data_IF_910903243245
#
_entry.id   IF_910903243245
#
_cell.length_a   1.000
_cell.length_b   1.000
_cell.length_c   1.000
_cell.angle_alpha   90.00
_cell.angle_beta   90.00
_cell.angle_gamma   90.00
#
_symmetry.space_group_name_H-M   'P 1'
#
loop_
_entity.id
_entity.type
_entity.pdbx_description
1 polymer ?
#
# COMPACT_ATOMS: atom_id res chain seq x y z
N UNK A 1 -37.36 -57.19 23.50
CA UNK A 1 -38.35 -56.82 24.54
C UNK A 1 -38.69 -56.00 25.59
N UNK A 2 -40.17 -55.60 25.28
CA UNK A 2 -40.84 -54.61 26.03
C UNK A 2 -40.63 -52.99 25.39
N UNK A 3 -41.51 -52.41 24.56
CA UNK A 3 -42.71 -51.78 24.36
C UNK A 3 -42.86 -50.34 25.06
N UNK A 4 -42.94 -49.24 23.95
CA UNK A 4 -44.19 -48.43 24.50
C UNK A 4 -44.23 -47.62 25.66
N UNK A 5 -44.45 -46.29 25.43
CA UNK A 5 -45.67 -45.38 25.34
C UNK A 5 -45.34 -43.94 24.80
N UNK A 6 -46.91 -43.84 23.75
CA UNK A 6 -47.33 -42.57 23.44
C UNK A 6 -47.70 -42.06 24.48
N UNK A 7 -47.83 -40.56 25.03
CA UNK A 7 -49.01 -39.96 25.10
C UNK A 7 -48.96 -38.52 24.59
N UNK A 8 -49.84 -38.28 23.84
CA UNK A 8 -51.07 -37.24 23.40
C UNK A 8 -51.88 -36.46 24.32
N UNK A 9 -51.41 -34.87 24.03
CA UNK A 9 -52.62 -34.42 24.89
C UNK A 9 -52.89 -32.98 24.26
N UNK A 10 -53.92 -32.99 23.76
CA UNK A 10 -54.92 -32.29 22.80
C UNK A 10 -55.48 -30.66 23.78
N UNK A 11 -55.56 -29.76 23.83
CA UNK A 11 -56.51 -28.74 23.30
C UNK A 11 -57.21 -28.53 25.00
N UNK A 12 -57.33 -27.05 24.51
CA UNK A 12 -58.79 -26.13 23.48
C UNK A 12 -58.87 -25.28 23.43
N UNK A 13 -59.23 -24.78 22.48
CA UNK A 13 -59.57 -23.46 21.77
C UNK A 13 -60.52 -22.16 22.53
N UNK A 14 -60.46 -21.46 22.59
CA UNK A 14 -61.25 -19.80 22.78
C UNK A 14 -61.17 -19.10 22.06
N UNK A 15 -62.67 -19.15 21.89
CA UNK A 15 -63.21 -18.11 20.50
C UNK A 15 -63.26 -16.44 21.54
N UNK A 16 -62.76 -15.38 20.82
CA UNK A 16 -63.48 -14.45 20.99
C UNK A 16 -63.75 -13.52 19.65
N UNK A 17 -64.45 -13.29 20.00
CA UNK A 17 -65.63 -12.27 18.88
C UNK A 17 -64.87 -10.61 18.50
N UNK A 18 -65.09 -10.16 17.56
CA UNK A 18 -64.82 -9.76 16.40
C UNK A 18 -65.35 -8.67 16.82
N UNK A 19 -65.19 -6.91 17.29
CA UNK A 19 -65.28 -5.56 16.82
C UNK A 19 -64.58 -5.21 15.95
N UNK A 20 -65.38 -4.80 15.09
CA UNK A 20 -65.11 -3.70 13.81
C UNK A 20 -65.05 -2.71 14.07
N UNK A 21 -63.66 -1.51 13.63
CA UNK A 21 -63.89 -0.54 13.76
C UNK A 21 -62.83 -0.27 12.37
N UNK A 22 -63.77 0.38 11.46
CA UNK A 22 -62.79 0.50 10.43
C UNK A 22 -62.03 1.86 10.68
N UNK A 23 -60.96 2.34 9.91
CA UNK A 23 -60.84 4.21 9.11
C UNK A 23 -60.43 4.17 8.05
N UNK A 24 -61.13 5.23 6.97
CA UNK A 24 -61.09 5.78 5.97
C UNK A 24 -59.86 5.71 5.08
N UNK A 25 -60.54 5.29 3.45
CA UNK A 25 -59.92 5.54 2.83
C UNK A 25 -58.62 7.06 2.83
N UNK A 26 -57.55 6.61 2.73
CA UNK A 26 -56.15 7.73 2.15
C UNK A 26 -56.17 7.31 1.04
N UNK A 27 -56.04 7.83 -0.09
CA UNK A 27 -55.55 7.76 -1.47
C UNK A 27 -54.38 7.95 -1.43
N UNK A 28 -53.60 6.42 -1.76
CA UNK A 28 -52.49 6.30 -1.92
C UNK A 28 -52.00 7.04 -3.31
N UNK A 29 -51.27 7.96 -3.51
CA UNK A 29 -50.38 8.62 -4.66
C UNK A 29 -49.70 7.82 -5.12
N UNK A 30 -49.53 7.12 -6.66
CA UNK A 30 -48.60 6.13 -7.32
C UNK A 30 -47.62 7.14 -7.39
N UNK A 31 -46.65 7.32 -6.46
CA UNK A 31 -45.38 7.84 -7.07
C UNK A 31 -44.71 6.23 -8.14
N UNK A 32 -44.60 7.02 -9.54
CA UNK A 32 -43.70 5.95 -10.32
C UNK A 32 -42.52 5.41 -9.95
N UNK A 33 -42.25 4.66 -9.53
CA UNK A 33 -41.16 3.98 -9.35
C UNK A 33 -40.00 3.69 -10.25
N UNK A 34 -39.41 4.92 -10.76
CA UNK A 34 -38.55 4.44 -11.65
C UNK A 34 -37.25 4.05 -11.43
N UNK A 35 -36.96 2.86 -11.83
CA UNK A 35 -35.93 1.90 -11.30
C UNK A 35 -34.68 2.59 -11.48
N UNK A 36 -34.35 3.16 -10.61
CA UNK A 36 -32.66 3.21 -10.47
C UNK A 36 -32.22 1.89 -10.15
N UNK A 37 -32.03 0.78 -11.03
CA UNK A 37 -30.94 -0.03 -10.94
C UNK A 37 -29.47 0.70 -11.14
N UNK A 38 -29.17 1.08 -9.79
CA UNK A 38 -27.94 1.13 -9.28
C UNK A 38 -27.85 0.01 -8.70
N UNK A 39 -26.96 -1.10 -9.37
CA UNK A 39 -26.14 -1.71 -9.29
C UNK A 39 -25.09 -1.33 -9.46
N UNK A 40 -24.56 -0.84 -7.48
CA UNK A 40 -23.13 -0.75 -7.08
C UNK A 40 -22.61 -1.83 -7.27
N UNK A 41 -21.84 -2.20 -8.36
CA UNK A 41 -21.25 -3.07 -8.66
C UNK A 41 -19.83 -2.60 -7.36
N UNK A 42 -19.31 -3.21 -6.70
CA UNK A 42 -18.84 -3.14 -5.47
C UNK A 42 -17.21 -3.63 -6.57
N UNK A 43 -16.68 -2.89 -6.52
CA UNK A 43 -15.16 -3.10 -7.61
C UNK A 43 -14.46 -3.92 -6.63
N UNK A 44 -14.34 -4.87 -6.62
CA UNK A 44 -13.60 -5.42 -5.86
C UNK A 44 -11.63 -4.90 -5.95
N UNK A 45 -11.89 -5.04 -4.61
CA UNK A 45 -10.42 -4.23 -4.03
C UNK A 45 -8.92 -5.28 -4.28
N UNK A 46 -8.46 -5.08 -5.48
CA UNK A 46 -7.53 -6.05 -5.29
C UNK A 46 -6.64 -4.94 -4.93
N UNK A 47 -5.17 -6.10 -4.56
CA UNK A 47 -4.38 -5.64 -3.19
C UNK A 47 -5.16 -5.48 -1.97
N UNK A 48 -5.96 -5.98 -0.92
CA UNK A 48 -6.41 -6.03 -0.01
C UNK A 48 -6.85 -3.90 0.27
N UNK A 49 -7.90 -3.63 -0.01
CA UNK A 49 -8.45 -2.14 0.47
C UNK A 49 -7.52 -1.17 -0.91
N UNK A 50 -6.62 -1.91 -1.84
CA UNK A 50 -6.11 -0.64 -2.77
C UNK A 50 -7.16 -0.71 -3.87
N UNK A 51 -6.89 0.65 -4.56
CA UNK A 51 -7.39 1.32 -5.59
C UNK A 51 -6.89 0.86 -6.70
N UNK A 52 -7.16 0.83 -7.92
CA UNK A 52 -6.45 1.44 -9.08
C UNK A 52 -5.63 2.02 -9.02
N UNK A 53 -4.80 1.80 -9.84
CA UNK A 53 -3.33 2.49 -10.53
C UNK A 53 -2.93 2.37 -11.68
N UNK A 54 -1.89 2.99 -12.16
CA UNK A 54 -1.91 3.20 -13.70
C UNK A 54 -0.62 2.83 -13.49
N UNK A 55 0.28 2.03 -14.70
CA UNK A 55 1.65 1.96 -14.75
C UNK A 55 2.59 2.96 -14.56
N UNK A 56 2.00 3.85 -14.97
CA UNK A 56 2.52 5.64 -14.75
C UNK A 56 2.72 6.14 -13.71
N UNK A 57 2.15 5.96 -12.69
CA UNK A 57 2.24 6.21 -11.23
C UNK A 57 3.57 5.09 -10.05
N UNK A 58 3.55 3.65 -10.74
CA UNK A 58 4.11 3.01 -10.26
C UNK A 58 5.52 2.38 -11.98
N UNK A 59 5.93 2.75 -12.70
CA UNK A 59 6.79 2.55 -13.75
C UNK A 59 8.02 1.52 -13.39
N UNK A 60 8.61 1.16 -12.37
CA UNK A 60 9.27 0.24 -12.22
C UNK A 60 8.47 -1.59 -11.44
N UNK A 61 7.11 -1.46 -11.86
CA UNK A 61 6.25 -2.23 -11.26
C UNK A 61 6.10 -3.37 -12.82
N UNK A 62 6.47 -4.60 -12.30
CA UNK A 62 6.57 -5.46 -12.84
C UNK A 62 6.26 -6.67 -13.18
N UNK A 63 5.42 -7.40 -13.94
CA UNK A 63 4.94 -9.22 -13.82
C UNK A 63 5.59 -9.92 -14.18
N UNK A 64 6.01 -10.77 -13.53
CA UNK A 64 6.91 -11.67 -13.56
C UNK A 64 5.92 -13.12 -14.07
N UNK A 65 6.19 -13.04 -15.08
CA UNK A 65 5.43 -13.92 -15.79
C UNK A 65 6.15 -15.72 -16.16
N UNK A 66 5.39 -16.96 -16.33
CA UNK A 66 5.54 -18.37 -16.63
C UNK A 66 5.13 -18.75 -17.52
N UNK A 67 5.51 -18.92 -18.97
CA UNK A 67 4.87 -19.46 -20.48
C UNK A 67 3.84 -18.32 -20.51
N UNK A 68 3.80 -17.26 -20.36
CA UNK A 68 3.09 -15.95 -20.22
C UNK A 68 1.76 -15.90 -19.55
N UNK A 69 1.86 -16.77 -18.16
CA UNK A 69 1.29 -16.53 -17.06
C UNK A 69 2.25 -15.67 -15.82
N UNK A 70 0.92 -15.01 -15.40
CA UNK A 70 1.63 -13.67 -14.33
C UNK A 70 1.40 -15.06 -13.05
N UNK A 71 2.57 -14.75 -12.27
CA UNK A 71 2.75 -15.91 -10.66
C UNK A 71 3.27 -14.72 -9.67
N UNK A 72 4.15 -13.66 -10.11
CA UNK A 72 4.88 -12.78 -9.34
C UNK A 72 4.97 -11.81 -9.75
N UNK A 73 5.17 -10.87 -8.94
CA UNK A 73 5.26 -9.55 -9.04
C UNK A 73 7.29 -9.18 -9.17
N UNK A 74 7.87 -7.55 -9.57
CA UNK A 74 8.87 -7.85 -9.46
C UNK A 74 9.44 -6.31 -9.47
N UNK A 75 10.62 -5.70 -9.31
CA UNK A 75 10.68 -4.26 -9.15
C UNK A 75 11.87 -4.00 -10.34
N UNK A 76 11.53 -2.98 -11.29
CA UNK A 76 12.86 -2.87 -11.83
C UNK A 76 14.25 -1.92 -11.33
N UNK A 77 15.19 -2.21 -11.29
CA UNK A 77 16.22 -1.66 -10.68
C UNK A 77 17.36 -1.43 -11.42
N UNK A 78 17.32 -1.88 -12.65
CA UNK A 78 18.46 -1.40 -13.81
C UNK A 78 17.55 -1.70 -15.08
N UNK A 79 18.29 -1.57 -16.59
CA UNK A 79 17.77 -1.30 -17.72
C UNK A 79 17.75 -3.39 -17.95
N UNK A 80 18.49 -3.92 -17.10
CA UNK A 80 18.31 -5.51 -17.43
C UNK A 80 17.88 -5.69 -16.09
N UNK A 81 17.75 -5.32 -15.04
CA UNK A 81 18.03 -6.09 -13.85
C UNK A 81 16.69 -5.89 -12.83
N UNK A 82 15.84 -7.14 -12.51
CA UNK A 82 14.62 -6.88 -11.89
C UNK A 82 14.58 -8.03 -10.52
N UNK A 83 14.20 -6.97 -9.63
CA UNK A 83 14.77 -7.64 -8.08
C UNK A 83 13.20 -8.08 -8.03
N UNK A 84 13.11 -9.31 -7.11
CA UNK A 84 12.15 -10.06 -6.86
C UNK A 84 12.27 -10.93 -5.72
N UNK A 85 11.18 -11.49 -5.17
CA UNK A 85 11.37 -12.53 -3.93
C UNK A 85 12.16 -13.67 -4.40
N UNK A 86 12.60 -14.99 -4.14
CA UNK A 86 13.23 -15.88 -3.86
C UNK A 86 12.29 -16.85 -4.22
N UNK A 87 11.71 -17.15 -3.11
CA UNK A 87 10.17 -17.77 -3.45
C UNK A 87 9.52 -18.08 -4.62
N UNK A 88 9.67 -17.16 -5.34
CA UNK A 88 9.33 -16.84 -6.79
C UNK A 88 9.61 -18.05 -7.62
N UNK A 89 11.07 -17.91 -7.56
CA UNK A 89 11.90 -18.73 -8.57
C UNK A 89 12.50 -19.81 -7.80
N UNK A 90 12.26 -20.09 -6.76
CA UNK A 90 12.73 -21.31 -5.89
C UNK A 90 12.58 -22.41 -6.98
N UNK A 91 13.27 -23.69 -7.25
CA UNK A 91 13.48 -24.37 -8.44
C UNK A 91 13.03 -24.38 -9.65
N UNK A 92 13.13 -23.29 -10.23
CA UNK A 92 12.68 -22.61 -11.41
C UNK A 92 14.01 -22.16 -12.42
N UNK A 93 14.15 -22.90 -13.79
CA UNK A 93 14.90 -22.34 -14.83
C UNK A 93 15.11 -21.31 -15.46
N UNK A 94 15.63 -20.24 -15.79
CA UNK A 94 15.36 -19.29 -16.62
C UNK A 94 14.44 -19.01 -17.98
N UNK A 95 14.36 -20.52 -18.26
CA UNK A 95 13.43 -20.81 -19.17
C UNK A 95 12.00 -20.96 -19.18
N UNK A 96 11.62 -20.25 -20.04
CA UNK A 96 9.95 -19.47 -19.78
C UNK A 96 9.82 -18.54 -19.35
N UNK A 97 10.40 -18.41 -18.25
CA UNK A 97 10.56 -16.97 -17.91
C UNK A 97 10.37 -15.52 -18.69
N UNK A 98 9.78 -14.62 -18.05
CA UNK A 98 9.23 -13.33 -18.83
C UNK A 98 8.99 -12.31 -17.79
N UNK A 99 9.50 -11.18 -17.66
CA UNK A 99 9.40 -10.04 -17.67
C UNK A 99 8.19 -8.83 -18.38
N UNK A 100 6.96 -8.51 -18.02
CA UNK A 100 6.31 -7.56 -18.75
C UNK A 100 6.33 -6.34 -17.92
N UNK A 101 7.05 -5.36 -18.34
CA UNK A 101 7.02 -3.53 -18.14
C UNK A 101 6.28 -3.02 -18.61
N UNK A 102 5.80 -1.84 -18.09
CA UNK A 102 4.81 -0.74 -18.68
C UNK A 102 3.60 -0.86 -19.33
N UNK A 103 2.71 -2.40 -18.57
CA UNK A 103 1.29 -2.83 -18.80
C UNK A 103 0.83 -1.92 -17.78
N UNK A 104 -0.65 -1.46 -17.44
CA UNK A 104 -1.31 -1.43 -16.51
C UNK A 104 -2.40 -2.17 -16.36
N UNK A 105 -2.45 -2.78 -17.36
CA UNK A 105 -3.28 -4.28 -17.90
C UNK A 105 -2.81 -5.52 -18.02
N UNK A 106 -3.16 -6.91 -17.36
CA UNK A 106 -2.20 -8.13 -17.56
C UNK A 106 -2.52 -8.48 -19.09
N UNK A 107 -4.35 -8.13 -19.15
CA UNK A 107 -4.48 -8.85 -20.93
C UNK A 107 -4.44 -7.96 -21.61
N UNK A 108 -3.30 -6.62 -21.63
CA UNK A 108 -2.49 -5.99 -22.68
C UNK A 108 -1.07 -5.71 -22.38
N UNK A 109 -0.34 -6.79 -22.07
CA UNK A 109 0.49 -7.20 -21.72
C UNK A 109 1.71 -6.78 -22.88
N UNK A 110 0.88 -6.62 -24.59
CA UNK A 110 1.35 -6.45 -25.73
C UNK A 110 1.66 -4.78 -25.68
N UNK A 111 1.10 -4.05 -24.82
CA UNK A 111 1.22 -2.35 -24.65
C UNK A 111 2.49 -1.65 -24.02
N UNK A 112 2.99 -2.89 -23.02
CA UNK A 112 4.08 -2.90 -22.22
C UNK A 112 5.29 -3.65 -23.32
N UNK A 113 6.64 -3.48 -22.07
CA UNK A 113 7.58 -4.47 -22.45
C UNK A 113 7.84 -5.73 -22.53
N UNK A 114 8.43 -6.75 -22.91
CA UNK A 114 8.35 -8.23 -22.73
C UNK A 114 9.78 -8.32 -22.96
N UNK A 115 10.27 -9.15 -21.71
CA UNK A 115 11.98 -9.77 -21.89
C UNK A 115 12.07 -10.90 -21.29
N UNK A 116 12.63 -11.37 -21.81
CA UNK A 116 13.22 -13.13 -21.53
C UNK A 116 13.96 -12.86 -20.33
N UNK A 117 14.31 -13.74 -19.50
CA UNK A 117 15.10 -14.03 -18.34
C UNK A 117 16.18 -14.66 -18.71
N UNK A 118 17.59 -13.94 -18.68
CA UNK A 118 18.47 -14.76 -19.14
C UNK A 118 19.02 -15.59 -17.82
N UNK A 119 19.26 -15.11 -16.91
CA UNK A 119 19.55 -15.58 -15.86
C UNK A 119 18.85 -15.04 -13.97
N UNK A 120 18.50 -16.18 -13.50
CA UNK A 120 17.84 -16.18 -12.05
C UNK A 120 19.23 -16.09 -11.05
N UNK A 121 19.53 -15.19 -10.25
CA UNK A 121 20.59 -14.70 -9.12
C UNK A 121 19.47 -14.93 -8.22
N UNK A 122 20.05 -15.98 -6.92
CA UNK A 122 19.22 -16.14 -5.68
C UNK A 122 20.00 -15.64 -5.04
N UNK A 123 19.44 -15.29 -3.57
CA UNK A 123 20.65 -15.35 -2.32
C UNK A 123 21.03 -15.93 -1.93
N UNK A 124 22.33 -16.17 -1.04
CA UNK A 124 22.70 -17.44 -0.95
C UNK A 124 21.72 -17.84 0.61
N UNK A 125 21.56 -18.98 0.92
CA UNK A 125 21.27 -19.43 2.55
C UNK A 125 20.09 -19.25 2.24
N UNK A 126 19.15 -19.24 1.29
CA UNK A 126 17.38 -19.13 1.54
C UNK A 126 17.31 -20.25 2.02
N UNK A 127 16.05 -20.51 2.67
CA UNK A 127 15.30 -22.11 3.15
C UNK A 127 13.73 -21.49 2.67
N UNK A 128 13.25 -20.88 3.13
CA UNK A 128 11.84 -20.46 3.02
C UNK A 128 11.26 -18.96 3.65
N UNK A 129 10.66 -18.43 2.93
CA UNK A 129 10.02 -16.79 3.51
C UNK A 129 10.54 -16.05 4.64
N UNK A 130 9.99 -17.34 5.85
CA UNK A 130 9.55 -17.47 7.01
C UNK A 130 10.97 -16.66 7.80
N UNK A 131 12.26 -17.55 7.23
CA UNK A 131 13.45 -17.35 7.80
C UNK A 131 14.20 -16.40 7.24
N UNK A 132 13.48 -15.74 6.37
CA UNK A 132 14.29 -13.98 5.40
C UNK A 132 15.00 -14.62 4.56
N UNK A 133 16.25 -13.54 3.88
CA UNK A 133 16.55 -14.00 2.64
C UNK A 133 15.84 -13.95 1.35
N UNK A 134 15.00 -13.77 1.24
CA UNK A 134 13.71 -13.97 0.28
C UNK A 134 13.90 -13.04 -0.50
N UNK A 135 14.99 -12.94 -1.41
CA UNK A 135 15.47 -11.60 -2.67
C UNK A 135 16.02 -12.78 -3.95
N UNK A 136 15.37 -12.73 -4.80
CA UNK A 136 16.18 -13.11 -6.27
C UNK A 136 16.57 -11.57 -7.07
N UNK A 137 17.61 -11.82 -7.94
CA UNK A 137 17.91 -10.53 -9.61
C UNK A 137 17.60 -11.92 -10.70
N UNK A 138 16.58 -11.20 -11.26
CA UNK A 138 16.54 -11.48 -13.14
C UNK A 138 17.03 -10.73 -13.57
N UNK A 139 18.21 -11.43 -14.59
CA UNK A 139 18.98 -10.71 -15.70
C UNK A 139 18.23 -10.86 -16.54
N UNK A 140 17.77 -10.11 -17.54
CA UNK A 140 16.85 -9.83 -18.45
C UNK A 140 17.55 -10.05 -19.78
N UNK A 141 17.77 -10.84 -20.88
CA UNK A 141 18.05 -10.99 -22.20
C UNK A 141 18.48 -9.71 -22.46
N UNK A 142 17.83 -8.72 -22.76
CA UNK A 142 17.80 -7.68 -23.48
C UNK A 142 17.47 -6.04 -22.15
N UNK A 143 17.78 -5.16 -22.52
CA UNK A 143 17.80 -3.94 -22.03
C UNK A 143 15.86 -3.45 -21.77
N UNK A 144 15.75 -2.86 -21.04
CA UNK A 144 14.64 -2.35 -20.88
C UNK A 144 14.62 -1.32 -21.48
N UNK A 145 13.55 -0.48 -22.76
CA UNK A 145 13.68 1.35 -23.22
C UNK A 145 12.90 1.74 -21.71
N UNK A 146 13.45 3.00 -20.85
CA UNK A 146 12.87 3.64 -20.02
C UNK A 146 12.16 5.02 -20.68
N UNK A 147 11.13 5.34 -20.03
CA UNK A 147 9.84 5.89 -20.72
C UNK A 147 9.10 5.90 -19.45
N UNK A 148 7.83 6.99 -19.97
CA UNK A 148 6.70 7.25 -18.47
C UNK A 148 6.37 6.32 -17.95
N UNK A 149 6.34 4.95 -18.59
CA UNK A 149 5.59 3.88 -18.21
C UNK A 149 6.66 2.73 -17.82
N UNK A 150 8.19 2.91 -18.26
CA UNK A 150 8.59 2.00 -17.80
C UNK A 150 10.42 3.10 -16.89
N UNK A 151 10.25 2.25 -15.81
CA UNK A 151 11.79 3.10 -15.18
C UNK A 151 12.17 2.47 -13.84
N UNK A 152 13.40 2.35 -13.68
CA UNK A 152 14.21 1.77 -12.55
C UNK A 152 13.64 2.31 -11.18
N UNK A 153 13.48 1.92 -10.00
CA UNK A 153 13.04 2.54 -8.73
C UNK A 153 14.55 2.53 -8.35
N UNK A 154 15.19 3.42 -7.66
CA UNK A 154 16.22 3.60 -6.89
C UNK A 154 16.29 2.63 -5.60
N UNK A 155 17.00 2.10 -4.96
CA UNK A 155 17.09 1.20 -3.85
C UNK A 155 16.91 2.41 -2.61
N UNK A 156 16.16 1.74 -1.28
CA UNK A 156 16.39 2.52 -0.23
C UNK A 156 17.99 2.53 0.62
N UNK A 157 18.47 3.58 0.95
CA UNK A 157 19.34 3.82 2.12
C UNK A 157 19.28 4.01 3.40
N UNK A 158 19.98 2.86 4.39
CA UNK A 158 19.68 3.47 5.71
C UNK A 158 19.49 4.89 5.65
N UNK A 159 20.12 5.45 5.41
CA UNK A 159 19.91 7.21 5.57
C UNK A 159 18.57 7.61 5.57
N UNK A 160 17.95 7.37 4.37
CA UNK A 160 16.52 7.43 4.20
C UNK A 160 15.65 7.39 5.39
N UNK A 161 15.96 6.43 6.02
CA UNK A 161 15.22 6.34 7.46
C UNK A 161 13.88 5.87 6.55
N UNK A 162 13.87 5.14 5.63
CA UNK A 162 12.30 5.21 4.92
C UNK A 162 11.51 3.52 5.09
N UNK A 163 12.09 2.87 5.86
CA UNK A 163 11.82 1.60 6.17
C UNK A 163 11.58 1.66 7.77
N UNK A 164 11.62 2.91 8.69
CA UNK A 164 11.02 2.82 10.15
C UNK A 164 9.84 2.88 9.82
N UNK A 165 9.54 2.40 11.09
CA UNK A 165 8.19 2.08 11.62
C UNK A 165 7.07 3.63 11.32
N UNK A 166 6.13 3.88 11.44
CA UNK A 166 5.32 4.51 11.19
C UNK A 166 5.80 5.08 9.72
N UNK A 167 6.57 4.98 8.54
CA UNK A 167 6.36 5.68 7.30
C UNK A 167 5.29 4.60 6.29
N UNK A 168 4.69 5.83 5.89
CA UNK A 168 3.76 5.08 4.80
C UNK A 168 4.51 4.62 3.34
N UNK A 169 4.15 3.40 3.70
CA UNK A 169 4.70 2.59 2.24
C UNK A 169 3.62 2.21 1.15
N UNK A 170 3.72 2.36 -0.74
CA UNK A 170 2.66 1.91 -1.38
C UNK A 170 3.26 0.77 -1.75
N UNK A 171 2.05 -0.81 -1.51
CA UNK A 171 2.64 -2.09 -2.16
C UNK A 171 1.51 -1.82 -3.55
N UNK A 172 2.16 -2.36 -4.49
CA UNK A 172 1.65 -2.41 -6.00
C UNK A 172 1.59 -3.90 -5.98
N UNK A 173 0.67 -4.24 -7.49
CA UNK A 173 0.70 -5.63 -8.06
C UNK A 173 -0.48 -5.70 -9.08
N UNK A 174 -0.70 -7.24 -9.12
CA UNK A 174 -1.96 -7.61 -9.66
C UNK A 174 -2.43 -8.71 -8.75
N UNK A 175 -1.84 -8.93 -7.51
CA UNK A 175 -2.36 -9.97 -6.41
C UNK A 175 -3.93 -10.06 -6.44
N UNK A 176 -4.14 -11.37 -5.65
CA UNK A 176 -5.75 -11.40 -5.17
C UNK A 176 -6.03 -10.28 -4.48
N UNK A 177 -7.32 -9.98 -4.14
CA UNK A 177 -8.17 -9.03 -3.65
C UNK A 177 -8.61 -9.58 -2.33
N UNK A 178 -8.79 -10.99 -2.02
CA UNK A 178 -8.96 -11.41 -0.61
C UNK A 178 -8.31 -12.55 -0.28
N UNK A 179 -7.66 -12.40 0.87
CA UNK A 179 -7.09 -14.27 1.64
C UNK A 179 -7.70 -15.53 0.82
N UNK A 180 -6.79 -16.67 0.16
CA UNK A 180 -7.01 -17.27 -0.32
C UNK A 180 -8.18 -17.14 -1.27
N UNK A 181 -8.03 -16.29 -2.52
CA UNK A 181 -8.44 -15.76 -3.47
C UNK A 181 -7.87 -16.34 -4.49
N UNK A 182 -8.46 -16.77 -5.38
CA UNK A 182 -7.97 -17.48 -6.94
C UNK A 182 -8.27 -16.75 -8.19
N UNK A 183 -8.58 -15.64 -7.98
CA UNK A 183 -8.67 -14.39 -9.33
C UNK A 183 -8.11 -13.31 -8.71
N UNK A 184 -6.77 -13.00 -9.68
CA UNK A 184 -5.89 -11.95 -9.85
C UNK A 184 -7.30 -10.75 -10.94
N UNK A 185 -7.14 -9.65 -10.51
CA UNK A 185 -7.29 -8.43 -11.19
C UNK A 185 -6.22 -8.27 -12.75
N UNK A 186 -7.65 -8.31 -13.53
CA UNK A 186 -6.32 -7.64 -14.65
C UNK A 186 -5.96 -6.11 -14.54
N UNK A 187 -6.51 -5.32 -13.61
CA UNK A 187 -5.56 -4.04 -13.55
C UNK A 187 -5.29 -3.70 -12.30
N UNK A 188 -3.74 -3.09 -12.68
CA UNK A 188 -2.78 -2.71 -11.40
C UNK A 188 -3.66 -2.25 -10.56
N UNK A 189 -3.16 -2.61 -9.38
CA UNK A 189 -3.35 -1.74 -8.08
C UNK A 189 -2.35 -1.37 -7.16
N UNK A 190 -2.96 -0.72 -6.16
CA UNK A 190 -1.62 0.22 -5.32
C UNK A 190 -2.62 0.18 -3.83
N UNK A 191 -2.11 0.03 -2.50
CA UNK A 191 -2.66 0.90 -1.39
C UNK A 191 -1.16 0.98 -1.23
N UNK A 192 -1.78 2.16 0.05
CA UNK A 192 -0.65 2.79 1.15
C UNK A 192 -0.52 2.16 2.25
N UNK A 193 0.23 1.60 3.09
CA UNK A 193 0.64 0.62 4.15
C UNK A 193 1.08 1.35 5.24
N UNK A 194 1.24 1.44 6.33
CA UNK A 194 2.41 1.39 7.27
C UNK A 194 3.23 0.55 7.56
N UNK A 195 4.65 1.08 7.61
CA UNK A 195 5.63 0.25 7.74
C UNK A 195 5.27 0.16 9.58
N UNK A 196 5.58 -0.75 9.92
CA UNK A 196 5.58 -1.56 11.60
C UNK A 196 6.98 -1.67 12.01
N UNK A 197 6.78 -1.21 13.40
CA UNK A 197 7.77 -1.89 14.39
C UNK A 197 7.67 -3.46 14.47
N UNK A 198 9.38 -4.08 13.99
CA UNK A 198 9.70 -5.48 14.25
C UNK A 198 9.02 -6.26 15.49
N UNK A 199 9.45 -5.49 16.54
CA UNK A 199 8.57 -5.99 17.91
C UNK A 199 7.20 -6.20 17.82
N UNK A 200 6.93 -5.31 17.59
CA UNK A 200 5.05 -5.63 17.21
C UNK A 200 4.69 -6.74 16.38
N UNK A 201 5.40 -6.83 14.92
CA UNK A 201 5.63 -7.95 14.16
C UNK A 201 5.71 -9.60 14.82
N UNK A 202 6.95 -9.62 15.46
CA UNK A 202 7.17 -10.69 16.26
C UNK A 202 6.47 -11.23 17.57
N UNK A 203 5.88 -10.28 18.29
CA UNK A 203 4.87 -10.71 18.97
C UNK A 203 3.60 -11.21 18.85
N UNK A 204 3.06 -11.31 17.10
CA UNK A 204 2.57 -11.94 16.38
C UNK A 204 2.51 -13.41 15.44
N UNK A 205 3.61 -13.12 15.02
CA UNK A 205 4.48 -13.89 14.18
C UNK A 205 5.56 -15.04 15.36
N UNK A 206 5.27 -15.00 16.45
CA UNK A 206 6.18 -15.86 16.92
C UNK A 206 7.81 -15.59 17.77
N UNK A 207 8.40 -14.75 17.56
CA UNK A 207 9.65 -14.12 17.43
C UNK A 207 10.60 -15.00 16.61
N UNK A 208 9.83 -15.66 15.00
CA UNK A 208 10.68 -16.39 14.25
C UNK A 208 11.29 -15.18 13.18
N UNK A 209 11.12 -13.62 12.98
CA UNK A 209 11.35 -12.92 12.37
C UNK A 209 12.93 -12.41 12.44
N UNK A 210 13.80 -12.16 11.26
CA UNK A 210 14.78 -11.97 11.15
C UNK A 210 15.07 -10.56 10.67
N UNK A 211 16.14 -10.06 11.42
CA UNK A 211 16.47 -8.52 10.91
C UNK A 211 16.60 -7.96 9.55
N UNK A 212 16.63 -8.90 8.30
CA UNK A 212 16.15 -8.41 6.99
C UNK A 212 15.12 -8.93 6.08
N UNK A 213 13.89 -9.10 7.45
CA UNK A 213 12.53 -8.88 7.22
C UNK A 213 12.02 -7.21 7.68
N UNK A 214 11.09 -7.08 6.80
CA UNK A 214 9.97 -5.70 7.14
C UNK A 214 8.60 -6.01 7.23
N UNK A 215 7.98 -5.62 8.20
CA UNK A 215 6.53 -5.87 8.86
C UNK A 215 6.16 -4.12 7.89
N UNK A 216 4.76 -4.19 6.97
CA UNK A 216 3.82 -3.20 6.93
C UNK A 216 2.52 -4.22 6.29
N UNK A 217 1.68 -3.13 6.82
CA UNK A 217 0.32 -3.72 6.21
C UNK A 217 -0.39 -2.98 7.55
N UNK A 218 -1.94 -2.78 7.18
CA UNK A 218 -3.28 -2.51 8.59
C UNK A 218 -4.25 -3.14 8.15
N UNK A 219 -5.06 -3.25 8.74
CA UNK A 219 -6.45 -3.97 8.73
C UNK A 219 -6.85 -3.41 7.27
N UNK A 220 -7.52 -4.75 6.75
CA UNK A 220 -7.71 -4.04 5.15
C UNK A 220 -7.36 -3.46 4.67
N UNK A 221 -5.85 -3.40 4.30
CA UNK A 221 -4.85 -3.01 3.52
C UNK A 221 -3.37 -3.93 3.57
N UNK A 222 -3.37 -4.40 2.70
CA UNK A 222 -2.24 -5.35 2.40
C UNK A 222 -1.69 -6.25 1.16
N UNK A 223 -0.41 -6.60 1.00
CA UNK A 223 -0.33 -7.74 -0.19
C UNK A 223 -0.88 -9.01 -0.19
N UNK A 224 -1.39 -9.40 -0.90
CA UNK A 224 -2.09 -10.80 -1.38
C UNK A 224 -1.12 -11.92 -2.21
N UNK A 225 -1.89 -12.95 -2.54
CA UNK A 225 -1.39 -13.79 -3.04
C UNK A 225 -1.34 -13.61 -4.74
N UNK A 226 0.16 -13.47 -5.72
CA UNK A 226 0.12 -12.78 -6.38
C UNK A 226 1.18 -11.97 -6.37
N UNK A 227 0.77 -10.44 -5.95
CA UNK A 227 1.72 -9.81 -5.41
C UNK A 227 3.26 -10.21 -4.93
N UNK A 228 3.49 -11.15 -4.54
CA UNK A 228 4.90 -11.56 -4.12
C UNK A 228 5.76 -11.16 -5.19
N UNK A 229 6.88 -10.76 -4.50
CA UNK A 229 8.53 -10.54 -5.17
C UNK A 229 7.83 -9.04 -5.72
N UNK A 230 6.74 -8.30 -5.66
CA UNK A 230 6.02 -7.04 -6.11
C UNK A 230 6.88 -6.19 -4.95
N UNK A 231 6.77 -4.52 -5.54
CA UNK A 231 7.51 -3.44 -4.57
C UNK A 231 6.93 -3.12 -3.54
N UNK A 232 7.63 -3.01 -2.67
CA UNK A 232 7.07 -1.83 -1.52
C UNK A 232 7.70 -0.59 -1.35
N UNK A 233 7.25 0.32 -1.84
CA UNK A 233 8.06 2.16 -2.22
C UNK A 233 7.62 3.00 -1.27
N UNK A 234 8.41 3.59 -1.26
CA UNK A 234 8.05 4.63 0.07
C UNK A 234 9.05 5.80 -0.36
N UNK A 235 7.97 7.54 -0.09
CA UNK A 235 8.45 8.56 -0.71
C UNK A 235 9.76 9.49 0.62
N UNK A 236 10.83 9.93 0.06
CA UNK A 236 11.65 10.13 0.44
C UNK A 236 11.72 11.64 -0.35
N UNK A 237 12.46 12.62 0.57
CA UNK A 237 12.77 14.02 0.02
C UNK A 237 14.00 13.52 -1.25
N UNK A 238 14.38 12.83 -1.63
CA UNK A 238 15.20 12.28 -2.95
C UNK A 238 14.29 11.65 -4.22
N UNK A 239 12.55 11.30 -3.51
CA UNK A 239 11.96 10.81 -4.77
C UNK A 239 11.93 9.41 -4.08
N UNK A 240 11.09 8.75 -4.79
CA UNK A 240 10.38 7.71 -4.47
C UNK A 240 11.70 6.27 -4.86
N UNK A 241 11.79 5.34 -3.28
CA UNK A 241 12.55 4.36 -3.12
C UNK A 241 12.10 3.25 -2.96
N UNK A 242 12.81 2.41 -3.14
CA UNK A 242 12.58 1.01 -2.48
C UNK A 242 12.67 0.49 -1.48
N UNK A 243 11.92 0.27 -0.51
CA UNK A 243 12.14 -0.37 1.00
C UNK A 243 11.65 -1.53 1.05
N UNK A 244 10.84 -2.51 0.21
CA UNK A 244 10.89 -3.87 0.70
C UNK A 244 10.24 -4.76 -0.82
N UNK A 245 10.23 -5.85 -0.75
CA UNK A 245 10.01 -7.09 -1.88
C UNK A 245 9.10 -7.90 -0.83
N UNK A 246 7.86 -8.01 -1.56
CA UNK A 246 6.82 -8.64 -0.89
C UNK A 246 6.94 -9.81 -0.76
N UNK A 247 6.96 -10.72 0.56
CA UNK A 247 7.40 -11.77 0.99
C UNK A 247 6.21 -12.61 1.44
N UNK A 248 5.60 -12.88 2.27
CA UNK A 248 5.04 -13.78 2.79
C UNK A 248 4.02 -12.96 4.16
N UNK A 249 3.14 -13.86 4.64
CA UNK A 249 2.02 -13.33 5.96
C UNK A 249 1.13 -14.43 5.85
N UNK A 250 0.25 -14.06 7.47
CA UNK A 250 -0.41 -14.88 7.49
C UNK A 250 -1.89 -14.33 6.85
N UNK A 251 -2.39 -14.81 6.14
CA UNK A 251 -3.64 -14.14 5.26
C UNK A 251 -3.05 -13.06 4.38
N UNK A 252 -4.39 -12.03 4.49
CA UNK A 252 -4.11 -10.72 3.43
C UNK A 252 -4.92 -9.75 4.04
N UNK A 253 -4.44 -8.80 4.64
CA UNK A 253 -5.61 -7.60 4.94
C UNK A 253 -5.88 -8.07 6.37
N UNK A 254 -5.03 -8.69 7.57
CA UNK A 254 -5.94 -9.27 8.34
C UNK A 254 -5.12 -8.30 9.54
N UNK A 255 -6.00 -7.85 10.36
CA UNK A 255 -5.86 -7.02 11.78
C UNK A 255 -4.66 -7.17 12.73
N UNK A 256 -4.06 -8.35 12.70
CA UNK A 256 -3.23 -9.09 13.68
C UNK A 256 -1.93 -9.56 12.88
N UNK A 257 -1.89 -9.55 11.76
CA UNK A 257 -0.96 -10.37 10.72
C UNK A 257 -0.75 -9.68 9.65
N UNK A 258 0.01 -8.29 9.86
CA UNK A 258 0.69 -7.84 8.74
C UNK A 258 1.17 -8.28 7.64
N UNK A 259 1.48 -7.90 6.57
CA UNK A 259 2.19 -8.67 5.83
C UNK A 259 4.03 -8.29 6.17
N UNK A 260 4.64 -9.24 5.58
CA UNK A 260 5.94 -9.19 5.47
C UNK A 260 6.90 -8.85 3.83
N UNK A 261 7.67 -8.27 3.91
CA UNK A 261 8.47 -7.98 3.05
C UNK A 261 10.36 -8.01 3.31
N UNK A 262 10.77 -8.55 2.44
CA UNK A 262 12.45 -8.39 2.59
C UNK A 262 12.78 -7.44 2.30
N UNK A 263 13.57 -6.82 3.08
CA UNK A 263 14.23 -5.18 3.96
C UNK A 263 15.21 -5.09 2.66
N UNK A 264 14.47 -4.00 1.53
CA UNK A 264 15.84 -3.99 1.20
C UNK A 264 17.30 -3.53 1.48
N UNK A 265 17.51 -2.29 2.41
CA UNK A 265 18.56 -2.05 2.54
C UNK A 265 19.65 -3.50 3.45
N UNK A 266 19.00 -4.30 3.71
CA UNK A 266 19.76 -5.43 4.04
C UNK A 266 20.41 -5.97 2.87
N UNK A 267 20.19 -5.75 1.32
CA UNK A 267 20.77 -6.70 0.66
C UNK A 267 21.39 -5.94 -0.44
N UNK A 268 21.49 -4.70 -0.08
CA UNK A 268 21.97 -3.59 -0.92
C UNK A 268 23.83 -4.07 -1.34
N UNK A 269 24.50 -3.99 -0.28
CA UNK A 269 26.14 -4.83 -1.03
C UNK A 269 25.76 -5.86 -1.58
N UNK A 270 24.92 -7.07 -1.82
CA UNK A 270 24.73 -8.26 -2.54
C UNK A 270 24.23 -7.32 -4.35
N UNK A 271 23.40 -7.27 -4.17
CA UNK A 271 22.99 -6.65 -5.32
C UNK A 271 24.01 -5.68 -6.11
N UNK A 272 24.70 -4.77 -5.25
CA UNK A 272 25.68 -3.52 -5.63
C UNK A 272 26.93 -4.61 -6.47
N UNK A 273 27.54 -5.63 -5.60
CA UNK A 273 28.23 -6.73 -6.10
C UNK A 273 27.77 -7.77 -7.67
N UNK A 274 26.29 -7.69 -7.37
CA UNK A 274 25.75 -8.96 -8.60
C UNK A 274 25.31 -7.92 -9.73
N UNK A 275 24.99 -6.68 -9.88
CA UNK A 275 24.21 -5.88 -10.80
C UNK A 275 24.94 -3.85 -11.08
N UNK A 276 25.62 -3.91 -10.41
CA UNK A 276 26.69 -2.64 -10.06
C UNK A 276 25.70 -1.33 -9.61
N UNK A 277 24.20 -2.03 -8.92
CA UNK A 277 23.07 -1.08 -8.57
C UNK A 277 23.71 -0.96 -7.44
N UNK A 278 24.18 0.08 -7.19
CA UNK A 278 24.08 0.99 -5.44
C UNK A 278 22.63 1.70 -4.75
N UNK A 279 22.68 1.91 -3.88
CA UNK A 279 21.67 2.47 -3.20
C UNK A 279 21.90 4.17 -3.30
N UNK A 280 21.42 4.87 -4.07
CA UNK A 280 21.38 5.99 -4.38
C UNK A 280 21.88 7.26 -3.27
N UNK A 281 23.12 7.75 -3.03
CA UNK A 281 23.60 8.23 -1.83
C UNK A 281 23.52 9.76 -2.91
N UNK A 282 21.96 10.76 -3.28
CA UNK A 282 22.04 11.91 -3.45
C UNK A 282 21.97 12.27 -4.84
N UNK A 283 22.14 11.24 -5.74
CA UNK A 283 22.63 11.05 -7.49
C UNK A 283 21.62 10.88 -8.30
N UNK A 284 20.30 11.30 -8.77
CA UNK A 284 19.39 10.73 -9.38
C UNK A 284 20.19 10.04 -10.57
N UNK A 285 19.60 8.99 -10.89
CA UNK A 285 19.63 8.38 -12.58
C UNK A 285 19.38 9.19 -13.37
N UNK A 286 20.00 9.65 -14.83
CA UNK A 286 19.55 10.39 -15.56
C UNK A 286 18.08 9.84 -16.50
N UNK A 287 16.88 10.58 -15.55
CA UNK A 287 15.43 11.07 -16.22
C UNK A 287 16.12 10.77 -17.78
N UNK A 288 15.19 9.80 -18.65
CA UNK A 288 15.03 10.53 -20.02
C UNK A 288 14.73 11.83 -20.33
N UNK A 289 15.41 12.61 -20.95
CA UNK A 289 15.09 14.63 -20.68
C UNK A 289 13.61 14.59 -21.19
N UNK A 290 12.43 14.84 -19.87
CA UNK A 290 11.58 15.19 -19.92
C UNK A 290 11.69 16.96 -20.63
N UNK A 291 11.27 17.60 -20.92
CA UNK A 291 11.58 19.08 -20.96
C UNK A 291 11.69 19.85 -19.81
N UNK A 292 12.66 20.45 -19.66
CA UNK A 292 13.36 21.69 -18.51
C UNK A 292 11.99 21.97 -17.96
N UNK A 293 11.82 21.58 -16.86
CA UNK A 293 10.76 22.03 -16.32
C UNK A 293 11.74 22.87 -14.90
N UNK A 294 12.00 23.92 -15.00
CA UNK A 294 12.55 24.98 -13.57
C UNK A 294 12.46 24.45 -12.70
N UNK A 295 13.61 24.06 -11.45
CA UNK A 295 13.06 23.29 -10.42
C UNK A 295 12.28 24.22 -9.59
N UNK A 296 11.05 24.26 -9.35
CA UNK A 296 9.96 24.63 -8.59
C UNK A 296 10.60 24.58 -6.79
N UNK A 297 10.98 26.11 -6.35
CA UNK A 297 11.23 25.90 -5.16
C UNK A 297 10.08 25.13 -4.40
N UNK A 298 10.48 24.61 -3.18
CA UNK A 298 9.27 23.96 -2.15
C UNK A 298 8.49 25.36 -1.73
N UNK A 299 7.00 25.79 -1.64
CA UNK A 299 6.39 26.49 -1.58
C UNK A 299 5.78 26.23 -0.29
N UNK A 300 6.08 27.02 1.08
CA UNK A 300 5.04 27.06 2.46
C UNK A 300 3.84 27.14 1.88
N UNK A 301 2.89 26.22 3.21
CA UNK A 301 1.62 27.06 2.60
C UNK A 301 1.00 26.87 4.34
N UNK A 302 1.87 26.30 5.33
CA UNK A 302 1.77 26.66 6.80
C UNK A 302 3.08 27.00 7.56
N UNK A 303 3.28 27.49 8.31
CA UNK A 303 4.28 27.40 9.22
C UNK A 303 3.54 28.15 10.27
N UNK A 304 3.50 27.32 11.46
CA UNK A 304 2.94 27.30 13.14
C UNK A 304 3.40 26.98 13.84
N UNK A 305 4.19 27.81 14.69
CA UNK A 305 4.34 26.98 16.67
C UNK A 305 2.46 26.59 16.94
N UNK A 306 2.77 25.29 17.55
CA UNK A 306 1.79 24.63 18.12
C UNK A 306 1.75 23.96 19.72
N UNK A 307 0.68 24.35 20.22
CA UNK A 307 0.76 23.53 21.45
C UNK A 307 -0.70 23.25 21.76
N UNK A 308 -0.78 21.89 22.91
CA UNK A 308 -2.56 22.12 23.08
C UNK A 308 -2.44 21.08 24.87
N UNK A 309 -3.25 20.80 25.24
CA UNK A 309 -3.61 19.93 25.86
C UNK A 309 -3.58 18.49 25.72
N UNK A 310 -4.31 17.99 26.59
CA UNK A 310 -3.92 16.08 25.70
C UNK A 310 -5.52 16.39 25.64
N UNK A 311 -5.91 15.63 24.86
CA UNK A 311 -7.58 15.32 24.02
C UNK A 311 -7.94 16.80 23.34
N UNK A 312 -7.07 17.72 23.44
CA UNK A 312 -7.55 18.85 22.24
C UNK A 312 -7.32 18.45 20.66
N UNK A 313 -7.78 19.38 19.96
CA UNK A 313 -7.43 19.06 18.38
C UNK A 313 -7.49 20.41 18.00
N UNK A 314 -6.26 20.66 16.98
CA UNK A 314 -6.25 21.95 16.61
C UNK A 314 -6.59 21.94 14.97
N UNK A 315 -7.06 22.74 14.07
CA UNK A 315 -7.48 22.53 13.02
C UNK A 315 -6.46 23.47 12.05
N UNK A 316 -6.39 23.57 10.99
CA UNK A 316 -5.43 24.33 9.56
C UNK A 316 -6.20 24.19 8.59
N UNK A 317 -6.14 24.85 7.58
CA UNK A 317 -6.90 24.64 6.21
C UNK A 317 -5.61 25.12 5.67
N UNK A 318 -4.97 24.31 4.30
CA UNK A 318 -4.10 24.93 3.36
C UNK A 318 -4.82 24.66 2.28
N UNK A 319 -4.20 25.34 0.82
CA UNK A 319 -4.74 25.11 -0.32
C UNK A 319 -3.30 24.91 -1.16
N UNK A 320 -3.20 23.19 -1.41
CA UNK A 320 -2.64 22.94 -2.65
C UNK A 320 -2.87 23.35 -4.08
N UNK A 321 -1.91 23.87 -4.43
CA UNK A 321 -1.87 24.71 -6.03
C UNK A 321 -2.27 23.30 -6.77
N UNK A 322 -2.39 23.81 -8.54
CA UNK A 322 -3.03 22.73 -8.94
C UNK A 322 -1.54 22.63 -9.83
N UNK A 323 -1.30 20.96 -10.56
CA UNK A 323 0.21 20.65 -10.61
C UNK A 323 1.27 20.28 -9.60
N UNK A 324 0.59 20.35 -8.05
CA UNK A 324 1.71 19.81 -7.22
C UNK A 324 1.86 18.23 -7.60
N UNK A 325 3.08 18.27 -7.25
CA UNK A 325 3.96 16.90 -7.03
C UNK A 325 4.18 16.04 -5.57
N UNK A 326 4.08 16.82 -4.38
CA UNK A 326 4.67 16.60 -3.46
C UNK A 326 3.60 17.53 -2.60
N UNK A 327 2.98 16.96 -1.47
CA UNK A 327 2.18 17.80 -0.12
C UNK A 327 3.18 17.19 0.83
N UNK A 328 3.99 17.73 1.13
CA UNK A 328 4.82 17.12 2.85
C UNK A 328 4.04 18.45 4.07
N UNK A 329 3.79 18.14 4.91
CA UNK A 329 3.36 18.07 6.02
C UNK A 329 3.92 17.50 7.31
N UNK A 330 5.10 18.72 8.22
CA UNK A 330 5.68 18.23 9.42
C UNK A 330 5.80 18.95 10.54
N UNK A 331 5.58 17.74 11.15
CA UNK A 331 5.54 18.76 12.94
C UNK A 331 6.77 17.84 13.70
N UNK A 332 7.46 18.84 14.52
CA UNK A 332 8.61 18.73 15.14
C UNK A 332 8.90 19.33 15.81
N UNK A 333 10.19 18.76 16.90
CA UNK A 333 10.95 19.83 17.86
C UNK A 333 10.06 20.27 19.16
N UNK A 334 8.87 19.09 19.62
CA UNK A 334 8.32 19.61 20.81
C UNK A 334 8.47 18.54 21.79
N UNK A 335 7.33 18.86 22.99
CA UNK A 335 7.77 17.63 23.86
C UNK A 335 5.96 17.25 24.04
N UNK A 336 5.95 15.96 24.70
CA UNK A 336 4.61 15.55 24.46
C UNK A 336 4.04 14.86 23.18
N UNK A 337 3.36 13.95 23.36
CA UNK A 337 3.03 13.36 22.96
C UNK A 337 1.77 14.06 21.53
N UNK A 338 1.54 14.15 20.14
CA UNK A 338 0.66 14.85 19.44
C UNK A 338 0.49 14.21 18.34
N UNK A 339 -0.58 13.65 18.24
CA UNK A 339 -0.84 12.88 16.46
C UNK A 339 -1.32 14.34 15.38
N UNK A 340 -0.56 13.85 14.16
CA UNK A 340 -0.38 14.68 12.67
C UNK A 340 -1.68 13.72 12.13
N UNK A 341 -3.11 14.79 11.62
CA UNK A 341 -3.67 14.05 10.48
C UNK A 341 -4.22 14.89 9.47
N UNK A 342 -3.72 14.64 8.05
CA UNK A 342 -3.95 15.33 6.78
C UNK A 342 -5.33 14.75 6.14
N UNK A 343 -6.04 15.54 6.14
CA UNK A 343 -6.95 14.83 4.61
C UNK A 343 -7.59 16.42 3.57
N UNK A 344 -7.66 15.64 2.40
CA UNK A 344 -8.28 16.40 1.28
C UNK A 344 -9.48 16.66 1.76
N UNK A 345 -10.22 18.32 1.40
CA UNK A 345 -11.52 18.59 0.87
C UNK A 345 -12.12 18.55 2.51
N UNK A 346 -11.97 18.30 3.46
CA UNK A 346 -12.88 17.74 5.00
C UNK A 346 -11.85 17.96 6.39
N UNK A 347 -12.16 18.46 6.96
CA UNK A 347 -11.49 18.19 8.37
C UNK A 347 -11.65 16.45 8.43
N UNK A 348 -10.05 16.35 9.23
CA UNK A 348 -9.88 14.61 9.42
C UNK A 348 -10.36 14.35 10.83
N UNK A 349 -10.60 13.28 10.94
CA UNK A 349 -11.37 12.76 12.30
C UNK A 349 -10.46 11.68 12.68
N UNK A 350 -10.47 11.48 14.03
CA UNK A 350 -9.70 9.94 14.38
C UNK A 350 -9.96 8.68 13.55
N UNK A 351 -11.22 8.52 13.01
CA UNK A 351 -11.07 7.72 11.76
C UNK A 351 -11.29 7.88 10.53
N UNK A 352 -10.99 9.24 10.31
CA UNK A 352 -10.91 9.41 8.85
C UNK A 352 -10.25 10.43 7.86
N UNK A 353 -8.86 9.88 7.69
CA UNK A 353 -8.11 10.42 7.26
C UNK A 353 -7.06 10.15 5.99
N UNK A 354 -6.04 11.21 5.34
CA UNK A 354 -5.46 10.21 4.07
C UNK A 354 -4.39 10.26 4.23
N UNK A 355 -3.54 11.44 5.35
CA UNK A 355 -2.30 10.73 6.20
C UNK A 355 -2.47 10.97 7.88
N UNK A 356 -1.83 9.99 8.59
CA UNK A 356 -1.67 9.82 10.00
C UNK A 356 -0.92 9.22 10.24
N UNK A 357 1.02 9.74 11.00
CA UNK A 357 1.86 8.91 11.33
C UNK A 357 1.08 8.71 12.92
N UNK A 358 2.12 7.34 13.22
CA UNK A 358 1.85 7.01 14.43
C UNK A 358 2.98 6.74 15.37
N UNK A 359 3.57 8.04 16.05
CA UNK A 359 4.63 8.18 16.83
C UNK A 359 4.47 8.74 18.18
N UNK A 360 5.19 8.21 19.16
CA UNK A 360 4.97 8.73 20.45
C UNK A 360 5.39 9.48 20.84
N UNK A 361 5.63 10.53 20.05
CA UNK A 361 6.16 12.02 20.39
C UNK A 361 5.48 12.85 19.26
N UNK A 362 5.86 14.41 19.84
CA UNK A 362 5.30 15.29 18.70
C UNK A 362 6.02 15.33 17.27
N UNK A 363 7.50 14.32 17.32
CA UNK A 363 7.80 14.79 15.98
C UNK A 363 7.00 13.69 14.65
N UNK A 364 6.37 14.21 13.75
CA UNK A 364 5.21 13.47 12.35
C UNK A 364 5.18 14.04 11.38
N UNK A 365 5.56 13.35 10.43
CA UNK A 365 6.13 13.82 9.05
C UNK A 365 4.73 12.58 8.21
N UNK A 366 3.95 13.79 7.66
CA UNK A 366 2.53 13.32 5.90
C UNK A 366 3.61 13.46 5.05
N UNK A 367 3.85 12.78 4.08
CA UNK A 367 4.36 13.01 2.29
C UNK A 367 3.12 12.45 1.59
N UNK A 368 2.36 13.00 0.98
CA UNK A 368 1.20 12.28 0.02
C UNK A 368 1.52 13.21 -1.22
N UNK A 369 2.25 12.45 -2.08
CA UNK A 369 2.70 12.23 -3.59
C UNK A 369 1.38 12.77 -4.89
N UNK A 370 1.85 13.68 -5.06
CA UNK A 370 0.58 13.95 -6.19
C UNK A 370 -1.19 14.51 -5.32
N UNK A 371 -1.00 14.86 -4.61
CA UNK A 371 -1.58 15.75 -4.07
C UNK A 371 -3.00 16.29 -5.01
N UNK A 372 -4.39 16.46 -4.90
CA UNK A 372 -5.03 17.02 -5.33
C UNK A 372 -5.18 18.21 -5.40
N UNK A 373 -5.05 19.55 -6.31
CA UNK A 373 -5.18 20.53 -5.82
C UNK A 373 -6.81 21.14 -5.13
N UNK A 374 -6.55 22.19 -3.71
CA UNK A 374 -7.91 22.41 -3.62
C UNK A 374 -7.34 22.45 -2.22
N UNK A 375 -8.36 22.31 -1.29
CA UNK A 375 -8.64 23.12 0.41
C UNK A 375 -7.97 21.51 0.72
N UNK A 376 -7.17 21.52 1.49
CA UNK A 376 -6.39 20.41 2.96
C UNK A 376 -6.99 20.84 4.15
N UNK A 377 -6.85 19.53 5.14
CA UNK A 377 -6.85 20.08 6.50
C UNK A 377 -6.05 19.74 7.13
N UNK A 378 -4.96 19.97 7.60
CA UNK A 378 -4.25 19.67 8.51
C UNK A 378 -4.84 19.61 10.48
N UNK A 379 -4.43 18.79 10.85
CA UNK A 379 -5.05 18.74 12.08
C UNK A 379 -3.67 17.88 13.09
N UNK A 380 -3.66 18.74 14.41
CA UNK A 380 -3.25 18.01 15.34
C UNK A 380 -4.16 17.90 16.55
N UNK A 381 -3.76 16.72 16.85
CA UNK A 381 -4.35 16.22 18.19
C UNK A 381 -3.54 15.76 19.33
N UNK A 382 -3.55 15.95 20.54
CA UNK A 382 -2.88 16.06 21.86
C UNK A 382 -3.75 14.55 22.00
N UNK A 383 -2.77 13.65 21.93
CA UNK A 383 -2.56 12.38 22.85
C UNK A 383 -2.33 12.65 23.89
N UNK A 384 -1.10 13.09 24.59
CA UNK A 384 -0.61 14.15 25.86
C UNK A 384 -0.95 15.30 25.68
N UNK A 385 -0.53 16.65 26.79
CA UNK A 385 -0.48 17.33 26.78
C UNK A 385 0.88 17.64 25.89
N UNK A 386 0.91 18.53 24.91
CA UNK A 386 2.03 19.05 24.06
C UNK A 386 2.50 20.63 23.95
N UNK A 387 3.62 20.66 23.66
CA UNK A 387 4.34 22.12 23.65
C UNK A 387 5.33 22.62 22.79
N UNK A 388 5.86 23.44 22.64
CA UNK A 388 7.09 24.17 21.57
C UNK A 388 6.81 23.45 20.33
N UNK A 389 6.36 22.25 19.92
CA UNK A 389 6.16 21.58 18.31
C UNK A 389 5.87 22.76 17.49
N UNK A 390 6.56 22.78 16.00
CA UNK A 390 6.59 23.63 15.12
C UNK A 390 5.93 22.57 13.80
N UNK A 391 4.85 23.12 13.27
CA UNK A 391 4.33 22.53 12.46
C UNK A 391 4.63 23.07 11.05
N UNK A 392 4.95 22.19 9.84
CA UNK A 392 4.90 23.05 8.04
C UNK A 392 4.06 22.67 7.37
N UNK A 393 3.58 22.83 6.25
CA UNK A 393 2.90 22.71 5.45
C UNK A 393 3.60 23.12 4.19
N UNK A 394 4.02 22.18 3.01
CA UNK A 394 5.22 22.79 1.99
C UNK A 394 4.82 21.68 1.18
N UNK A 395 4.81 22.44 -0.10
CA UNK A 395 4.26 21.73 -1.63
C UNK A 395 5.20 21.76 -2.61
N UNK A 396 5.50 21.00 -3.60
CA UNK A 396 6.34 21.27 -4.73
C UNK A 396 5.96 20.80 -5.65
#
# INVERSE_FOLDING_TARGET
MTKNTRAHLSLPCLLFVAVSTQPACVAALDVDSAGIDGTVVDEAKAIVGGANTTIEQQPWQVSVQQYGSHFCGGSIIAPTWVLTAQHCVEGLSADGLAVVAGATRLSRATDGQTRGVARIVRFPGYRSPEYGRDVALLQLTAPLSFNARVAAIPLAADADRAAEAGVIGTVSGWGTTRSGGTTTPDQLKAADVPVLGMAQAQQVYGGTLTSDQLAAGRAGHDSCQGDSGGPLSASTPRGRVLIGVVSWGYGCGDADYPGLYARVTSYTSWIAETTGVTPSSGGGAPAASAPSATPTSDRTLLDRAVAGAAGSFQHFSITVPEGATVLQVVMGGGRGDADLYVRAGRRPTGSLWDCRPYMDTADEVCTLASPRAGTWFVSVAGYEAYSGAHLTATVR
#
